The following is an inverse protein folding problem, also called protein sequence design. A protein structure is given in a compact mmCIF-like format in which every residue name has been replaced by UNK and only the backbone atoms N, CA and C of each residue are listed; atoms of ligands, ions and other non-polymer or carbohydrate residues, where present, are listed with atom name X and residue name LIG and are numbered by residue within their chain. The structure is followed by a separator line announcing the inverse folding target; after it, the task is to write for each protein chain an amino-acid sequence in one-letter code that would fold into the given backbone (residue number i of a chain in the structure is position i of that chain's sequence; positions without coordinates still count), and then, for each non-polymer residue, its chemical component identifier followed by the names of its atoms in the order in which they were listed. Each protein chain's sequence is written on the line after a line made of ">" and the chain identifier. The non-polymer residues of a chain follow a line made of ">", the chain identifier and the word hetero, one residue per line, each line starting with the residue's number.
data_IF_985167979289
#
_entry.id   IF_985167979289
#
_cell.length_a   1.000
_cell.length_b   1.000
_cell.length_c   1.000
_cell.angle_alpha   90.00
_cell.angle_beta   90.00
_cell.angle_gamma   90.00
#
_symmetry.space_group_name_H-M   'P 1'
#
loop_
_entity.id
_entity.type
_entity.pdbx_description
1 polymer ?
#
# COMPACT_ATOMS: atom_id res chain seq x y z
N UNK A 1 -3.99 -22.76 11.42
CA UNK A 1 -3.35 -22.90 10.35
C UNK A 1 -2.20 -21.50 10.45
N UNK A 2 -1.94 -20.80 10.91
CA UNK A 2 -0.57 -19.33 10.92
C UNK A 2 0.14 -20.02 12.51
N UNK A 3 -0.45 -20.54 13.52
CA UNK A 3 -0.01 -20.97 14.21
C UNK A 3 0.96 -22.28 14.37
N UNK A 4 0.50 -22.88 13.88
CA UNK A 4 1.20 -24.53 12.91
C UNK A 4 2.13 -23.80 12.12
N UNK A 5 1.73 -23.00 11.85
CA UNK A 5 2.65 -22.64 10.28
C UNK A 5 3.99 -21.89 11.07
N UNK A 6 4.24 -21.10 12.06
CA UNK A 6 5.20 -20.22 12.90
C UNK A 6 5.97 -21.43 13.69
N UNK A 7 5.32 -22.81 13.79
CA UNK A 7 6.21 -23.72 14.86
C UNK A 7 6.72 -24.65 14.29
N UNK A 8 6.65 -24.52 13.04
CA UNK A 8 7.45 -25.42 11.79
C UNK A 8 8.96 -25.20 11.98
N UNK A 9 9.71 -25.78 12.45
CA UNK A 9 11.04 -25.89 12.39
C UNK A 9 11.75 -24.61 11.51
N UNK A 10 11.62 -25.67 10.22
CA UNK A 10 11.61 -24.09 9.30
C UNK A 10 11.75 -23.19 9.15
N UNK A 11 10.73 -22.94 9.63
CA UNK A 11 10.14 -21.51 9.26
C UNK A 11 11.00 -20.29 10.60
N UNK A 12 10.73 -20.75 11.67
CA UNK A 12 11.24 -20.06 13.18
C UNK A 12 12.97 -20.14 12.68
N UNK A 13 13.31 -21.31 12.61
CA UNK A 13 14.81 -21.42 11.91
C UNK A 13 15.42 -20.35 10.40
N UNK A 14 14.82 -20.16 9.74
CA UNK A 14 15.16 -19.28 8.66
C UNK A 14 14.57 -17.93 9.23
N UNK A 15 13.70 -17.55 10.28
CA UNK A 15 13.84 -16.10 10.67
C UNK A 15 14.93 -15.96 11.09
N UNK A 16 15.58 -16.80 12.46
CA UNK A 16 16.68 -16.70 13.43
C UNK A 16 17.91 -16.13 12.15
N UNK A 17 17.71 -17.31 11.30
CA UNK A 17 19.59 -17.27 10.71
C UNK A 17 18.95 -16.07 9.83
N UNK A 18 17.92 -15.90 9.11
CA UNK A 18 18.20 -14.43 8.42
C UNK A 18 18.12 -13.05 9.54
N UNK A 19 17.63 -12.93 10.57
CA UNK A 19 17.68 -11.95 11.75
C UNK A 19 19.26 -12.23 11.84
N UNK A 20 20.19 -12.98 12.01
CA UNK A 20 21.45 -13.43 12.47
C UNK A 20 22.40 -12.70 11.07
N UNK A 21 22.18 -13.49 9.96
CA UNK A 21 22.85 -12.63 8.99
C UNK A 21 22.37 -11.20 9.01
N UNK A 22 21.38 -10.45 8.77
CA UNK A 22 21.30 -9.10 8.50
C UNK A 22 21.96 -8.45 9.52
N UNK A 23 22.00 -8.99 10.65
CA UNK A 23 22.99 -8.59 11.65
C UNK A 23 24.54 -8.34 11.76
N UNK A 24 24.49 -9.42 11.23
CA UNK A 24 26.57 -10.20 10.89
C UNK A 24 26.56 -9.09 9.91
N UNK A 25 26.22 -8.86 8.75
CA UNK A 25 25.97 -7.80 7.35
C UNK A 25 26.02 -6.66 7.63
N UNK A 26 25.57 -6.40 8.69
CA UNK A 26 25.72 -4.27 9.25
C UNK A 26 26.62 -3.99 9.96
N UNK A 27 27.65 -5.43 10.69
CA UNK A 27 29.09 -4.94 11.46
C UNK A 27 29.84 -4.26 10.61
N UNK A 28 29.42 -4.93 9.16
CA UNK A 28 30.60 -4.50 8.12
C UNK A 28 29.91 -3.24 7.31
N UNK A 29 28.78 -2.58 6.83
CA UNK A 29 28.26 -1.79 6.81
C UNK A 29 29.12 -0.11 6.76
N UNK A 30 28.78 0.30 5.16
CA UNK A 30 29.39 1.52 5.36
C UNK A 30 28.95 2.85 5.15
N UNK A 31 29.02 4.17 5.71
CA UNK A 31 28.48 5.27 5.27
C UNK A 31 28.05 5.26 4.09
N UNK A 32 26.39 5.81 3.48
CA UNK A 32 26.42 6.09 2.25
C UNK A 32 25.92 7.74 2.47
N UNK A 33 27.54 8.16 1.17
CA UNK A 33 26.73 9.36 0.88
C UNK A 33 26.04 10.74 1.10
N UNK A 34 25.43 11.15 1.54
CA UNK A 34 23.96 12.10 1.56
C UNK A 34 24.06 12.46 0.17
N UNK A 35 23.24 12.96 -1.02
CA UNK A 35 22.62 12.93 -2.05
C UNK A 35 21.84 12.43 -3.23
N UNK A 36 21.75 13.04 -4.25
CA UNK A 36 21.04 12.21 -5.14
C UNK A 36 21.95 11.29 -5.50
N UNK A 37 21.15 10.23 -5.75
CA UNK A 37 21.69 8.88 -6.13
C UNK A 37 21.00 7.74 -7.33
N UNK A 38 21.28 7.06 -7.85
CA UNK A 38 20.27 5.85 -8.10
C UNK A 38 20.27 5.15 -7.40
N UNK A 39 19.11 4.33 -7.09
CA UNK A 39 18.78 3.09 -6.06
C UNK A 39 17.85 2.36 -6.85
N UNK A 40 18.14 1.49 -6.05
CA UNK A 40 16.92 -0.43 -6.74
C UNK A 40 16.83 -0.50 -5.42
N UNK A 41 14.98 -0.41 -5.74
CA UNK A 41 13.83 -0.78 -4.65
C UNK A 41 14.11 -1.96 -4.86
N UNK A 42 14.24 -3.29 -3.62
CA UNK A 42 14.05 -4.29 -3.52
C UNK A 42 12.36 -4.71 -2.89
N UNK A 43 11.56 -5.62 -3.22
CA UNK A 43 10.40 -5.77 -2.50
C UNK A 43 10.43 -6.23 -1.33
N UNK A 44 9.31 -5.80 -0.74
CA UNK A 44 9.11 -5.80 0.89
C UNK A 44 9.24 -4.49 1.64
N UNK A 45 9.70 -4.28 2.57
CA UNK A 45 10.09 -2.74 3.29
C UNK A 45 10.55 -1.58 2.48
N UNK A 46 11.10 -1.46 1.37
CA UNK A 46 10.58 -0.23 0.75
C UNK A 46 9.36 -0.19 0.35
N UNK A 47 8.26 -1.07 0.28
CA UNK A 47 7.26 -0.59 -0.61
C UNK A 47 6.66 0.23 0.80
N UNK A 48 6.81 0.09 1.58
CA UNK A 48 6.28 1.93 3.08
C UNK A 48 6.94 2.84 2.51
N UNK A 49 7.89 3.42 1.83
CA UNK A 49 7.75 4.19 0.72
C UNK A 49 7.17 5.32 0.19
N UNK A 50 6.50 4.06 -1.15
CA UNK A 50 5.87 4.16 -1.90
C UNK A 50 4.50 4.60 -0.97
N UNK A 51 3.78 3.59 0.20
CA UNK A 51 2.68 3.70 1.04
C UNK A 51 3.02 5.29 1.47
N UNK A 52 3.77 5.70 2.04
CA UNK A 52 3.99 7.73 2.51
C UNK A 52 3.85 8.21 1.30
N UNK A 53 4.94 8.19 0.39
CA UNK A 53 4.71 9.07 -0.88
C UNK A 53 3.61 9.47 -1.42
N UNK A 54 3.06 7.96 -1.55
CA UNK A 54 2.06 8.17 -3.50
C UNK A 54 0.69 7.63 -2.29
N UNK A 55 0.72 6.47 -1.99
CA UNK A 55 -0.16 5.71 -1.24
C UNK A 55 -1.20 6.48 -0.50
N UNK A 56 -0.69 7.06 0.61
CA UNK A 56 -1.91 8.31 1.20
C UNK A 56 -2.48 9.51 0.04
N UNK A 57 -1.49 9.85 -0.47
CA UNK A 57 -1.79 10.95 -1.64
C UNK A 57 -2.85 10.47 -2.47
N UNK A 58 -3.30 9.35 -2.85
CA UNK A 58 -4.23 8.59 -3.16
C UNK A 58 -5.84 8.10 -2.43
N UNK A 59 -5.50 8.52 -1.95
CA UNK A 59 -6.85 8.21 -0.51
C UNK A 59 -7.81 9.41 -1.28
N UNK A 60 -9.17 8.72 -1.35
CA UNK A 60 -10.27 9.97 -1.69
C UNK A 60 -11.00 10.93 -0.88
N UNK A 61 -10.39 10.94 0.60
CA UNK A 61 -10.67 11.80 0.97
C UNK A 61 -10.11 12.93 1.32
N UNK A 62 -9.20 12.85 0.76
CA UNK A 62 -7.59 14.13 0.96
C UNK A 62 -7.66 14.88 -1.06
N UNK A 63 -8.38 13.97 -1.88
CA UNK A 63 -8.45 14.37 -2.93
C UNK A 63 -9.53 15.12 -3.28
N UNK A 64 -10.64 14.71 -2.31
CA UNK A 64 -11.94 15.28 -2.56
C UNK A 64 -11.99 16.75 -1.98
N UNK A 65 -11.24 16.71 -0.81
CA UNK A 65 -10.76 18.39 -0.22
C UNK A 65 -10.00 18.77 -0.49
N UNK A 66 -9.44 18.68 -2.06
CA UNK A 66 -8.53 19.18 -2.61
C UNK A 66 -6.77 19.73 -1.93
N UNK A 67 -6.54 18.32 -0.95
CA UNK A 67 -5.71 18.49 -0.52
C UNK A 67 -4.36 17.87 -0.63
N UNK A 68 -4.50 17.02 -1.80
CA UNK A 68 -3.79 16.03 -2.36
C UNK A 68 -3.06 16.40 -3.56
N UNK A 69 -1.61 16.30 -3.91
CA UNK A 69 -0.74 16.95 -4.96
C UNK A 69 -1.39 16.45 -6.17
N UNK A 70 -2.38 14.71 -5.71
CA UNK A 70 -3.37 14.52 -6.44
C UNK A 70 -4.27 14.81 -7.39
N UNK A 71 -4.74 16.23 -6.31
CA UNK A 71 -6.28 15.95 -6.76
C UNK A 71 -6.05 16.65 -8.27
N UNK A 72 -7.22 16.56 -8.99
CA UNK A 72 -7.43 16.52 -9.81
C UNK A 72 -6.74 16.45 -11.28
N UNK A 73 -6.10 15.63 -10.90
CA UNK A 73 -5.19 14.60 -11.76
C UNK A 73 -5.44 13.09 -12.70
N UNK A 74 -6.41 12.71 -12.58
CA UNK A 74 -6.83 11.42 -12.83
C UNK A 74 -7.03 11.64 -14.65
N UNK A 75 -7.00 11.13 -14.93
CA UNK A 75 -6.56 10.81 -16.56
C UNK A 75 -4.56 11.45 -17.02
N UNK A 76 -3.90 12.10 -16.18
CA UNK A 76 -3.02 12.58 -16.72
C UNK A 76 -1.79 11.80 -15.94
N UNK A 77 -0.50 12.17 -16.24
CA UNK A 77 0.71 11.30 -16.52
C UNK A 77 1.22 12.01 -14.95
N UNK A 78 1.49 10.74 -14.14
CA UNK A 78 1.91 11.39 -12.89
C UNK A 78 3.35 10.56 -12.14
N UNK A 79 2.94 9.50 -13.14
CA UNK A 79 4.26 8.59 -12.75
C UNK A 79 5.29 8.42 -14.56
N UNK A 80 6.61 7.64 -14.38
CA UNK A 80 7.04 6.79 -15.22
C UNK A 80 6.15 6.20 -16.09
N UNK A 81 5.79 5.63 -17.48
CA UNK A 81 5.22 4.71 -18.27
C UNK A 81 5.29 3.39 -17.75
N UNK A 82 6.20 2.96 -16.96
CA UNK A 82 6.83 1.82 -16.19
C UNK A 82 6.20 1.55 -15.00
N UNK A 83 5.35 2.66 -14.25
CA UNK A 83 5.04 2.27 -13.38
C UNK A 83 3.47 2.28 -13.09
N UNK A 84 3.16 0.80 -12.98
CA UNK A 84 1.55 0.60 -12.23
C UNK A 84 1.80 0.52 -10.58
N UNK A 85 1.04 1.09 -10.62
CA UNK A 85 -0.54 0.84 -9.01
C UNK A 85 -1.19 0.24 -8.58
N UNK A 86 -1.41 -1.03 -7.66
CA UNK A 86 -2.45 -1.11 -7.32
C UNK A 86 -2.81 -0.99 -5.80
N UNK A 87 -4.02 -0.89 -5.04
CA UNK A 87 -4.52 -1.58 -4.16
C UNK A 87 -4.96 -2.48 -4.24
N UNK A 88 -4.21 -3.66 -3.81
CA UNK A 88 -5.06 -5.37 -3.83
C UNK A 88 -5.68 -5.94 -2.39
N UNK A 89 -6.47 -6.13 -1.74
CA UNK A 89 -7.09 -6.20 -0.89
C UNK A 89 -7.42 -7.62 -0.91
N UNK A 90 -7.46 -8.42 -2.12
CA UNK A 90 -7.94 -9.92 -2.71
C UNK A 90 -6.61 -10.73 -2.31
N UNK A 91 -5.88 -10.67 -1.80
CA UNK A 91 -4.34 -11.49 -1.99
C UNK A 91 -4.44 -12.14 -0.76
N UNK A 92 -4.74 -13.54 -1.06
CA UNK A 92 -4.77 -14.82 -0.02
C UNK A 92 -3.56 -14.77 0.73
N UNK A 93 -4.03 -14.71 1.99
CA UNK A 93 -2.75 -14.99 3.52
C UNK A 93 -1.74 -13.45 3.81
N UNK A 94 -2.44 -12.83 2.87
CA UNK A 94 -1.25 -10.93 3.26
C UNK A 94 -1.98 -10.66 4.34
N UNK A 95 -1.42 -9.42 5.26
CA UNK A 95 -1.93 -9.55 6.12
C UNK A 95 -2.77 -8.07 6.33
N UNK A 96 -2.94 -7.65 4.81
CA UNK A 96 -3.81 -6.17 5.05
C UNK A 96 -4.73 -6.95 3.81
N UNK A 97 -4.79 -7.80 3.55
CA UNK A 97 -5.77 -8.33 2.79
C UNK A 97 -7.39 -8.87 3.55
N UNK A 98 -8.32 -8.27 3.13
CA UNK A 98 -9.57 -8.40 3.61
C UNK A 98 -10.76 -9.00 2.85
N UNK A 99 -11.56 -9.24 3.44
CA UNK A 99 -12.39 -10.04 2.75
C UNK A 99 -13.67 -8.57 2.63
N UNK A 100 -14.37 -7.90 3.27
CA UNK A 100 -14.50 -6.68 3.45
C UNK A 100 -14.15 -6.08 4.09
N UNK A 101 -14.84 -4.94 3.75
CA UNK A 101 -14.11 -3.44 4.54
C UNK A 101 -14.77 -3.59 5.68
N UNK A 102 -14.46 -2.28 6.62
CA UNK A 102 -15.41 -1.89 7.85
C UNK A 102 -16.99 -1.29 7.32
N UNK A 103 -17.31 -0.98 6.38
CA UNK A 103 -18.59 -0.36 5.87
C UNK A 103 -19.30 -1.94 5.12
N UNK A 104 -18.84 -3.15 4.93
CA UNK A 104 -19.12 -4.28 4.44
C UNK A 104 -18.93 -4.10 2.96
N UNK A 105 -18.00 -3.23 2.46
CA UNK A 105 -18.04 -3.48 0.73
C UNK A 105 -16.41 -4.26 0.57
N UNK A 106 -17.00 -5.56 -0.59
CA UNK A 106 -15.78 -6.41 -0.64
C UNK A 106 -14.60 -5.74 -0.79
N UNK A 107 -13.73 -6.32 -0.56
CA UNK A 107 -11.91 -6.31 -1.30
C UNK A 107 -12.13 -6.04 -2.70
N UNK A 108 -11.57 -5.47 -3.18
CA UNK A 108 -11.28 -5.45 -4.58
C UNK A 108 -9.60 -5.14 -5.06
N UNK A 109 -9.23 -5.58 -6.36
CA UNK A 109 -7.96 -4.84 -6.84
C UNK A 109 -8.44 -3.91 -7.64
N UNK A 110 -7.93 -2.05 -6.65
CA UNK A 110 -7.90 -1.07 -6.64
C UNK A 110 -6.78 -0.72 -7.83
N UNK A 111 -6.85 -0.43 -9.41
CA UNK A 111 -5.91 0.25 -10.35
C UNK A 111 -6.30 1.74 -9.55
N UNK A 112 -4.99 2.15 -9.58
CA UNK A 112 -4.80 3.77 -9.01
C UNK A 112 -3.57 4.51 -10.09
N UNK A 113 -2.55 4.09 -10.69
CA UNK A 113 -2.01 4.25 -11.40
C UNK A 113 -1.60 3.00 -12.38
N UNK A 114 -2.33 2.64 -13.87
CA UNK A 114 -1.37 2.48 -14.74
C UNK A 114 -0.58 2.86 -16.00
N UNK A 115 0.59 2.02 -16.10
CA UNK A 115 1.34 3.17 -17.12
C UNK A 115 1.61 4.61 -16.74
N UNK A 116 1.84 5.23 -15.97
CA UNK A 116 1.99 6.16 -15.41
C UNK A 116 0.69 7.19 -15.35
N UNK A 117 0.01 6.67 -15.58
CA UNK A 117 -1.68 7.15 -15.70
C UNK A 117 -2.08 7.61 -14.68
N UNK A 118 -2.54 8.66 -13.71
CA UNK A 118 -3.32 8.29 -12.91
C UNK A 118 -5.14 7.55 -13.17
N UNK A 119 -5.53 6.67 -12.72
CA UNK A 119 -6.77 6.06 -12.89
C UNK A 119 -7.40 6.39 -12.10
N UNK A 120 -7.67 6.54 -11.06
CA UNK A 120 -8.56 6.69 -9.69
C UNK A 120 -8.06 6.69 -8.22
N UNK A 121 -8.97 7.03 -7.56
CA UNK A 121 -8.43 6.64 -5.92
C UNK A 121 -9.15 5.71 -5.24
N UNK A 122 -8.67 5.89 -3.98
CA UNK A 122 -9.58 4.69 -2.79
C UNK A 122 -10.42 5.31 -2.03
N UNK A 123 -11.69 4.77 -1.81
CA UNK A 123 -13.06 5.24 -1.76
C UNK A 123 -13.46 4.29 -0.83
N UNK A 124 -13.81 4.94 0.44
CA UNK A 124 -14.99 4.35 1.37
C UNK A 124 -16.22 4.91 0.78
N UNK A 125 -17.86 4.66 0.84
CA UNK A 125 -18.88 4.80 0.79
C UNK A 125 -19.59 6.02 0.98
N UNK A 126 -19.10 6.90 1.38
CA UNK A 126 -19.38 8.72 2.08
C UNK A 126 -18.43 9.24 0.74
N UNK A 127 -17.10 9.03 0.49
CA UNK A 127 -16.03 9.81 -0.55
C UNK A 127 -16.43 9.31 -2.04
N UNK A 128 -16.59 8.11 -1.85
CA UNK A 128 -17.34 7.60 -3.32
C UNK A 128 -18.79 8.22 -3.70
N UNK A 129 -19.51 8.49 -3.08
CA UNK A 129 -20.76 8.84 -3.28
C UNK A 129 -20.92 10.32 -3.16
N UNK A 130 -19.96 11.45 -2.60
CA UNK A 130 -19.46 12.81 -2.33
C UNK A 130 -18.83 12.74 -3.82
N UNK A 131 -18.25 11.75 -4.61
CA UNK A 131 -17.51 12.40 -5.78
C UNK A 131 -17.98 11.54 -7.28
N UNK A 132 -19.50 10.93 -6.97
CA UNK A 132 -19.83 10.64 -7.93
C UNK A 132 -19.12 8.93 -7.97
N UNK A 133 -18.85 8.35 -7.37
CA UNK A 133 -17.77 7.23 -7.55
C UNK A 133 -18.29 5.89 -6.68
N UNK A 134 -17.97 4.86 -7.16
CA UNK A 134 -18.02 3.45 -6.27
C UNK A 134 -17.10 3.54 -5.34
N UNK A 135 -17.34 3.05 -4.00
CA UNK A 135 -16.57 2.15 -2.85
C UNK A 135 -16.04 1.44 -3.78
N UNK A 136 -14.26 1.29 -3.19
CA UNK A 136 -13.16 0.45 -3.53
C UNK A 136 -13.18 -0.10 -2.61
N UNK A 137 -13.75 -0.78 -1.62
CA UNK A 137 -13.23 -1.37 -0.41
C UNK A 137 -12.27 -0.77 0.31
N UNK A 138 -12.05 0.23 0.57
CA UNK A 138 -10.66 0.89 1.28
C UNK A 138 -11.30 1.53 2.50
N UNK A 139 -13.03 1.86 2.75
CA UNK A 139 -13.55 2.11 4.42
C UNK A 139 -12.94 1.66 5.19
N UNK A 140 -11.69 1.93 6.21
CA UNK A 140 -11.38 1.77 7.04
C UNK A 140 -11.54 2.37 8.32
N UNK A 141 -11.62 1.99 9.44
CA UNK A 141 -11.68 2.63 10.84
C UNK A 141 -10.28 2.58 11.65
N UNK A 142 -9.43 3.19 12.37
CA UNK A 142 -8.68 3.53 13.78
C UNK A 142 -8.89 2.30 14.55
N UNK A 143 -10.25 2.72 14.74
CA UNK A 143 -10.70 1.42 16.06
C UNK A 143 -12.30 1.73 16.32
N UNK A 144 -12.83 0.95 16.84
CA UNK A 144 -14.14 0.46 17.06
C UNK A 144 -14.89 1.95 17.01
N UNK A 145 -14.38 2.94 17.95
CA UNK A 145 -14.64 4.10 18.39
C UNK A 145 -14.49 5.39 17.00
N UNK A 146 -13.62 4.78 15.82
CA UNK A 146 -13.52 6.01 14.95
C UNK A 146 -14.54 5.51 13.82
N UNK A 147 -14.69 6.72 13.00
CA UNK A 147 -15.32 6.49 11.80
C UNK A 147 -14.60 5.58 10.26
N UNK A 148 -15.29 5.33 9.99
CA UNK A 148 -14.41 4.70 8.57
C UNK A 148 -14.07 5.99 7.77
N UNK A 149 -13.15 5.76 7.05
CA UNK A 149 -12.40 6.57 6.42
C UNK A 149 -11.36 5.80 5.13
N UNK A 150 -11.53 6.49 3.91
CA UNK A 150 -10.43 5.76 3.02
C UNK A 150 -8.79 5.28 3.25
N UNK A 151 -8.71 4.56 3.58
CA UNK A 151 -7.24 3.37 3.83
C UNK A 151 -6.89 2.92 3.01
N UNK A 152 -5.60 2.92 2.87
CA UNK A 152 -4.83 1.29 1.97
C UNK A 152 -5.41 -0.10 2.67
N UNK A 153 -5.67 -0.62 1.51
CA UNK A 153 -5.91 -2.20 2.22
C UNK A 153 -4.30 -2.85 2.16
N UNK A 154 -3.74 -3.13 1.01
CA UNK A 154 -2.19 -3.58 0.95
C UNK A 154 -1.61 -3.27 -0.63
N UNK A 155 -0.85 -2.49 -0.38
CA UNK A 155 -0.74 -1.27 -1.69
C UNK A 155 0.29 -2.60 -2.36
N UNK A 156 0.37 -3.44 -3.69
CA UNK A 156 1.39 -3.70 -4.40
C UNK A 156 1.34 -2.85 -5.82
N UNK A 157 2.95 -2.86 -5.56
CA UNK A 157 3.65 -2.25 -7.15
C UNK A 157 4.14 -2.74 -7.63
N UNK A 158 3.58 -2.88 -8.82
CA UNK A 158 4.86 -3.16 -9.90
C UNK A 158 5.10 -2.37 -10.17
N UNK A 159 6.45 -2.56 -10.73
CA UNK A 159 7.46 -1.38 -11.64
C UNK A 159 7.73 -2.54 -12.92
#
# INVERSE_FOLDING_TARGET
>A
HIYEHLFETKNWKNAVDHAFNQAYTKLSAKEIPAGEQTVVLGPGWPGILLHEAIGHGLEGDFNRKKTSAFYDLVGKKVASDQVTIVDDGTIPERRGSLTIDDEGTPSQNTMLIEKGILKGFMHDRLNAKLMNKTSTGNGRRQSYSHIPMPRMTLSLIHI
#
